data_IF_747405734654
#
_entry.id   IF_747405734654
#
_cell.length_a   1.000
_cell.length_b   1.000
_cell.length_c   1.000
_cell.angle_alpha   90.00
_cell.angle_beta   90.00
_cell.angle_gamma   90.00
#
_symmetry.space_group_name_H-M   'P 1'
#
loop_
_entity.id
_entity.type
_entity.pdbx_description
1 polymer ?
#
# COMPACT_ATOMS: atom_id res chain seq x y z
N UNK A 1 24.49 14.95 -0.51
CA UNK A 1 23.88 15.97 0.34
C UNK A 1 22.23 15.58 -0.07
N UNK A 2 21.68 15.14 1.17
CA UNK A 2 20.03 14.53 1.25
C UNK A 2 19.92 16.12 1.65
N UNK A 3 19.00 17.07 0.88
CA UNK A 3 18.16 18.56 1.67
C UNK A 3 17.31 17.44 2.64
N UNK A 4 17.43 17.43 3.94
CA UNK A 4 16.70 17.27 4.99
C UNK A 4 15.69 18.47 4.76
N UNK A 5 14.16 18.12 4.78
CA UNK A 5 12.80 19.37 4.40
C UNK A 5 13.07 19.54 5.69
N UNK A 6 12.94 20.73 6.20
CA UNK A 6 12.29 21.24 7.46
C UNK A 6 10.58 21.36 7.67
N UNK A 7 10.07 20.49 8.44
CA UNK A 7 8.85 20.76 8.51
C UNK A 7 8.26 19.47 9.28
N UNK A 8 7.36 19.40 9.85
CA UNK A 8 6.54 17.79 10.34
C UNK A 8 6.57 16.92 9.30
N UNK A 9 6.56 15.74 9.36
CA UNK A 9 6.73 14.07 8.90
C UNK A 9 5.14 14.03 9.24
N UNK A 10 4.40 14.33 7.96
CA UNK A 10 3.15 14.59 7.56
C UNK A 10 2.81 13.16 6.68
N UNK A 11 1.65 12.63 6.69
CA UNK A 11 1.35 11.49 5.94
C UNK A 11 1.11 11.94 4.64
N UNK A 12 1.23 11.09 3.28
CA UNK A 12 1.16 11.93 2.48
C UNK A 12 0.13 10.98 1.00
N UNK A 13 -0.39 9.56 2.14
CA UNK A 13 -0.75 8.69 1.23
C UNK A 13 -2.23 8.37 2.17
N UNK A 14 -3.01 7.86 1.30
CA UNK A 14 -4.51 6.84 1.89
C UNK A 14 -3.93 5.39 2.71
N UNK A 15 -4.06 5.51 3.94
CA UNK A 15 -4.15 3.68 4.48
C UNK A 15 -5.07 2.66 3.86
N UNK A 16 -4.21 1.39 3.53
CA UNK A 16 -4.92 0.61 3.55
C UNK A 16 -4.74 -0.66 4.13
N UNK A 17 -5.32 -1.76 3.60
CA UNK A 17 -4.97 -2.67 4.47
C UNK A 17 -5.14 -4.01 2.94
N UNK A 18 -4.00 -4.52 3.14
CA UNK A 18 -4.16 -5.81 2.37
C UNK A 18 -4.83 -7.36 3.02
N UNK A 19 -6.12 -7.34 2.36
CA UNK A 19 -6.70 -8.53 2.91
C UNK A 19 -6.45 -9.84 2.30
N UNK A 20 -5.87 -10.12 1.57
CA UNK A 20 -5.31 -11.40 0.95
C UNK A 20 -5.01 -11.40 -0.89
N UNK A 21 -5.23 -12.26 -1.51
CA UNK A 21 -5.61 -11.82 -3.11
C UNK A 21 -7.09 -12.53 -3.22
N UNK A 22 -7.18 -11.90 -4.60
CA UNK A 22 -8.18 -12.74 -5.07
C UNK A 22 -8.52 -14.13 -4.60
N UNK A 23 -9.88 -14.67 -4.88
CA UNK A 23 -9.86 -15.90 -4.10
C UNK A 23 -11.43 -16.74 -4.57
N UNK A 24 -11.28 -17.78 -4.25
CA UNK A 24 -12.67 -18.49 -3.58
C UNK A 24 -12.80 -19.25 -2.86
N UNK A 25 -13.53 -19.98 -3.03
CA UNK A 25 -13.67 -20.58 -1.65
C UNK A 25 -13.12 -21.57 -1.22
N UNK A 26 -12.31 -22.32 -1.74
CA UNK A 26 -10.63 -22.83 -1.72
C UNK A 26 -9.56 -22.64 -2.44
N UNK A 27 -10.05 -21.73 -3.76
CA UNK A 27 -8.00 -21.82 -4.55
C UNK A 27 -8.10 -20.02 -4.41
N UNK A 28 -7.00 -19.84 -4.28
CA UNK A 28 -6.35 -18.17 -4.59
C UNK A 28 -5.06 -18.13 -5.28
N UNK A 29 -5.77 -16.60 -6.27
CA UNK A 29 -5.34 -16.14 -7.21
C UNK A 29 -4.13 -15.05 -7.02
N UNK A 30 -2.45 -15.39 -6.69
CA UNK A 30 -2.03 -14.59 -6.20
C UNK A 30 -1.38 -12.96 -6.96
N UNK A 31 -2.31 -13.16 -8.40
CA UNK A 31 -1.44 -12.54 -9.36
C UNK A 31 -2.48 -11.20 -9.09
N UNK A 32 -3.67 -10.98 -8.02
CA UNK A 32 -4.61 -10.29 -7.77
C UNK A 32 -4.41 -9.75 -6.08
N UNK A 33 -4.27 -8.44 -6.12
CA UNK A 33 -4.30 -8.54 -4.66
C UNK A 33 -6.04 -7.75 -4.11
N UNK A 34 -6.74 -7.70 -2.76
CA UNK A 34 -7.29 -7.42 -2.56
C UNK A 34 -7.07 -6.28 -1.36
N UNK A 35 -7.42 -5.08 -1.37
CA UNK A 35 -6.99 -4.33 -0.59
C UNK A 35 -8.21 -3.07 0.18
N UNK A 36 -8.44 -3.25 0.97
CA UNK A 36 -9.32 -2.17 1.92
C UNK A 36 -8.93 -0.82 1.68
N UNK A 37 -9.47 -0.40 1.53
CA UNK A 37 -9.21 1.70 1.70
C UNK A 37 -9.98 1.91 3.01
N UNK A 38 -8.79 2.52 3.86
CA UNK A 38 -9.61 2.84 5.12
C UNK A 38 -10.45 4.19 4.78
N UNK A 39 -11.63 4.08 5.68
CA UNK A 39 -13.21 5.44 5.00
C UNK A 39 -13.47 5.29 4.40
N UNK A 40 -13.41 4.28 2.65
CA UNK A 40 -13.93 3.62 1.97
C UNK A 40 -15.06 2.47 1.92
N UNK A 41 -15.98 2.99 2.05
CA UNK A 41 -17.52 1.75 2.09
C UNK A 41 -18.60 0.96 0.72
N UNK A 42 -18.86 2.27 -0.38
CA UNK A 42 -19.24 2.34 -1.27
C UNK A 42 -18.87 2.22 -2.85
N UNK A 43 -18.85 1.46 -3.46
CA UNK A 43 -18.20 1.22 -4.86
C UNK A 43 -18.16 2.44 -5.77
N UNK A 44 -18.69 2.99 -5.44
CA UNK A 44 -18.71 5.21 -6.02
C UNK A 44 -17.40 5.38 -5.53
N UNK A 45 -17.36 5.64 -3.96
CA UNK A 45 -16.40 5.58 -3.91
C UNK A 45 -14.60 5.55 -4.02
N UNK A 46 -14.65 3.72 -4.34
CA UNK A 46 -13.89 3.22 -4.92
C UNK A 46 -13.36 3.71 -6.27
N UNK A 47 -14.22 4.62 -6.97
CA UNK A 47 -13.39 4.58 -8.62
C UNK A 47 -12.67 5.57 -8.75
N UNK A 48 -12.26 6.83 -7.85
CA UNK A 48 -11.81 7.10 -7.42
C UNK A 48 -10.11 6.67 -6.91
N UNK A 49 -9.86 6.02 -6.76
CA UNK A 49 -8.78 5.17 -6.61
C UNK A 49 -8.57 4.74 -7.90
N UNK A 50 -9.27 4.16 -8.92
CA UNK A 50 -8.89 3.53 -9.62
C UNK A 50 -7.65 3.87 -10.49
N UNK A 51 -6.62 3.31 -10.59
CA UNK A 51 -5.27 3.70 -11.82
C UNK A 51 -4.24 4.39 -10.62
N UNK A 52 -4.86 4.53 -9.32
CA UNK A 52 -3.71 5.42 -8.26
C UNK A 52 -2.83 4.72 -8.35
N UNK A 53 -1.14 4.83 -7.86
CA UNK A 53 -0.31 4.08 -7.71
C UNK A 53 -0.30 3.78 -5.68
N UNK A 54 -0.06 2.20 -5.65
CA UNK A 54 0.34 1.76 -4.54
C UNK A 54 1.78 1.69 -3.82
N UNK A 55 1.85 1.30 -2.91
CA UNK A 55 3.27 1.50 -2.35
C UNK A 55 3.50 0.37 -1.04
N UNK A 56 4.33 -0.73 -0.97
CA UNK A 56 4.16 -2.04 0.30
C UNK A 56 5.22 -1.28 0.53
N UNK A 57 5.59 -0.71 1.85
CA UNK A 57 6.39 -0.19 2.36
C UNK A 57 7.08 -1.55 3.74
N UNK A 58 7.96 -2.62 3.59
CA UNK A 58 8.41 -3.20 5.38
C UNK A 58 9.74 -3.10 5.46
N UNK A 59 10.01 -3.64 6.73
CA UNK A 59 11.39 -3.46 7.09
C UNK A 59 12.19 -5.29 6.69
N UNK A 60 13.52 -4.85 6.32
CA UNK A 60 13.73 -6.21 5.93
C UNK A 60 14.95 -6.57 7.10
N UNK A 61 15.73 -7.39 7.66
CA UNK A 61 16.86 -7.70 8.51
C UNK A 61 18.18 -7.47 8.01
N UNK A 62 17.97 -7.52 6.37
CA UNK A 62 19.31 -7.80 5.62
C UNK A 62 19.98 -6.52 4.84
N UNK A 63 20.73 -5.34 4.94
CA UNK A 63 20.70 -4.21 4.23
C UNK A 63 20.85 -4.53 3.11
N UNK A 64 20.25 -4.39 1.93
CA UNK A 64 20.42 -4.28 0.31
C UNK A 64 20.94 -2.60 0.17
N UNK A 65 22.46 -2.41 -0.52
CA UNK A 65 22.60 -1.30 -1.27
C UNK A 65 22.56 -0.13 -0.04
N UNK A 66 22.77 -0.21 0.96
CA UNK A 66 22.97 0.78 2.25
C UNK A 66 21.78 0.70 2.62
N UNK A 67 21.01 0.10 2.03
CA UNK A 67 19.50 0.70 2.78
C UNK A 67 19.00 -0.01 3.55
N UNK A 68 18.48 -0.05 4.66
CA UNK A 68 17.60 -1.08 5.37
C UNK A 68 15.96 -1.05 4.65
N UNK A 69 15.73 -1.41 4.03
CA UNK A 69 14.51 -1.40 3.42
C UNK A 69 13.58 -2.15 4.40
#
# INVERSE_FOLDING_TARGET
MVKSRQGENVRLYVRGTILGYKRSKSNQYPNTSLIQIEGVNTKEEVNWYCGKRMAYVYKAKVKKNGRQG
#
